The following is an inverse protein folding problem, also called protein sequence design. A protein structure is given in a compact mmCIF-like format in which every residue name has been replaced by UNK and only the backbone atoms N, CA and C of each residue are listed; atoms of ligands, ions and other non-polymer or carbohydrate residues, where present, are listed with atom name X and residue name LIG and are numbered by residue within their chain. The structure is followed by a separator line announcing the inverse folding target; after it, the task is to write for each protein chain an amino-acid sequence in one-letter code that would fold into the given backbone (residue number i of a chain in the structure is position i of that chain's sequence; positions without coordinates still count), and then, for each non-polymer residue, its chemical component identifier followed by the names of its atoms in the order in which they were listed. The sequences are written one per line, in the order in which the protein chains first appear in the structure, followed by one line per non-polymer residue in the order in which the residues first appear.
data_IF_086345359219
#
_entry.id   IF_086345359219
#
_cell.length_a   1.000
_cell.length_b   1.000
_cell.length_c   1.000
_cell.angle_alpha   90.00
_cell.angle_beta   90.00
_cell.angle_gamma   90.00
#
_symmetry.space_group_name_H-M   'P 1'
#
loop_
_entity.id
_entity.type
_entity.pdbx_description
1 polymer ?
#
# COMPACT_ATOMS: atom_id res chain seq x y z
N UNK A 1 -0.43 16.01 3.36
CA UNK A 1 -0.03 15.39 4.54
C UNK A 1 1.46 15.50 4.72
N UNK A 2 1.44 15.08 5.55
CA UNK A 2 2.79 15.47 6.74
C UNK A 2 4.15 15.20 6.15
N UNK A 3 5.12 14.95 7.07
CA UNK A 3 6.19 14.67 6.77
C UNK A 3 6.07 13.09 7.21
N UNK A 4 4.98 12.34 7.76
CA UNK A 4 5.28 11.20 8.31
C UNK A 4 5.18 9.84 7.08
N UNK A 5 4.80 10.45 5.97
CA UNK A 5 4.61 9.72 4.89
C UNK A 5 5.25 9.96 3.51
N UNK A 6 6.63 10.46 3.45
CA UNK A 6 7.49 10.69 2.65
C UNK A 6 8.44 9.54 1.97
N UNK A 7 8.06 8.36 2.83
CA UNK A 7 9.00 7.14 2.14
C UNK A 7 8.07 6.47 1.14
N UNK A 8 7.25 6.78 0.97
CA UNK A 8 6.43 6.34 -0.44
C UNK A 8 6.75 6.23 -1.61
N UNK A 9 7.45 7.47 -2.10
CA UNK A 9 7.95 8.01 -3.33
C UNK A 9 9.24 7.40 -3.28
N UNK A 10 9.46 6.67 -4.62
CA UNK A 10 10.57 6.04 -4.53
C UNK A 10 11.76 7.05 -5.25
N UNK A 11 13.76 6.43 -5.63
CA UNK A 11 14.04 7.10 -5.87
C UNK A 11 14.13 6.73 -7.25
N UNK A 12 13.79 6.01 -8.13
CA UNK A 12 13.66 6.11 -9.55
C UNK A 12 11.91 6.01 -9.30
N UNK A 13 11.28 7.17 -9.01
CA UNK A 13 9.89 7.58 -9.08
C UNK A 13 9.69 7.95 -10.83
N UNK A 14 10.30 7.07 -11.83
CA UNK A 14 10.25 6.93 -13.02
C UNK A 14 9.00 5.94 -13.11
N UNK A 15 8.22 6.35 -13.68
CA UNK A 15 6.81 5.93 -14.04
C UNK A 15 5.41 5.79 -12.89
N UNK A 16 5.31 5.23 -12.05
CA UNK A 16 4.09 4.74 -11.06
C UNK A 16 3.85 5.52 -10.36
N UNK A 17 2.65 6.48 -10.22
CA UNK A 17 1.91 6.85 -9.19
C UNK A 17 1.28 6.54 -7.74
N UNK A 18 1.30 6.73 -7.13
CA UNK A 18 0.20 6.38 -5.87
C UNK A 18 -0.50 7.26 -5.87
N UNK A 19 -1.63 6.15 -6.08
CA UNK A 19 -3.30 6.47 -6.37
C UNK A 19 -4.34 6.54 -5.15
N UNK A 20 -3.87 5.88 -4.02
CA UNK A 20 -4.06 5.25 -2.91
C UNK A 20 -3.63 4.68 -1.87
N UNK A 21 -3.25 5.23 -0.68
CA UNK A 21 -2.76 4.67 0.65
C UNK A 21 -3.91 4.56 1.68
N UNK A 22 -3.53 3.76 2.35
CA UNK A 22 -4.06 3.52 3.91
C UNK A 22 -3.11 3.17 5.12
N UNK A 23 -3.29 3.94 6.17
CA UNK A 23 -2.46 3.35 7.56
C UNK A 23 -3.58 2.37 8.20
N UNK A 24 -2.83 1.34 8.74
CA UNK A 24 -3.03 0.54 9.56
C UNK A 24 -3.90 1.14 10.99
N UNK A 25 -4.83 0.53 11.22
CA UNK A 25 -5.49 1.09 12.39
C UNK A 25 -4.58 0.68 13.73
N UNK A 26 -3.68 0.09 13.91
CA UNK A 26 -2.32 -0.21 14.67
C UNK A 26 -1.60 1.05 14.73
N UNK A 27 -1.45 1.81 13.65
CA UNK A 27 -0.21 2.90 13.71
C UNK A 27 0.61 2.51 13.31
N UNK A 28 1.23 0.85 12.76
CA UNK A 28 2.69 0.47 12.51
C UNK A 28 2.57 -0.04 11.43
N UNK A 29 1.85 -0.19 10.26
CA UNK A 29 1.82 -0.55 8.88
C UNK A 29 1.06 0.81 8.14
N UNK A 30 1.89 0.87 6.75
CA UNK A 30 1.12 1.73 5.67
C UNK A 30 1.52 0.93 4.36
N UNK A 31 -0.08 0.60 3.55
CA UNK A 31 -0.27 0.17 2.49
C UNK A 31 -0.70 1.48 1.31
N UNK A 32 0.01 0.79 0.08
CA UNK A 32 -0.08 1.51 -1.06
C UNK A 32 -0.85 1.13 -2.17
N UNK A 33 -1.47 1.92 -2.90
CA UNK A 33 -1.56 1.07 -4.15
C UNK A 33 -1.10 2.60 -5.32
N UNK A 34 -1.00 1.69 -6.49
CA UNK A 34 0.07 2.61 -7.75
C UNK A 34 -0.91 2.09 -8.86
N UNK A 35 -0.92 3.29 -9.47
CA UNK A 35 -1.59 3.08 -11.54
C UNK A 35 -0.87 2.10 -12.22
N UNK A 36 0.13 1.20 -11.94
CA UNK A 36 0.85 0.06 -12.42
C UNK A 36 -0.01 -1.28 -12.13
N UNK A 37 -1.04 -0.96 -10.90
CA UNK A 37 -1.69 -2.37 -10.29
C UNK A 37 -0.54 -2.95 -9.09
N UNK A 38 0.21 -2.35 -8.37
CA UNK A 38 1.15 -2.71 -7.43
C UNK A 38 0.59 -2.13 -6.05
N UNK A 39 0.73 -3.20 -5.33
CA UNK A 39 0.20 -2.78 -3.94
C UNK A 39 1.53 -2.70 -2.87
N UNK A 40 1.98 -1.60 -1.98
CA UNK A 40 3.22 -1.80 -1.68
C UNK A 40 2.54 -1.79 0.14
N UNK A 41 3.33 -2.74 1.04
CA UNK A 41 3.40 -2.23 2.35
C UNK A 41 4.84 -1.87 2.97
N UNK A 42 4.26 -0.66 3.96
CA UNK A 42 5.86 -0.50 4.58
C UNK A 42 5.23 -0.63 6.00
N UNK A 43 6.65 -0.05 6.60
CA UNK A 43 6.58 0.19 8.19
C UNK A 43 5.54 1.47 8.83
N UNK A 44 4.89 1.81 9.43
CA UNK A 44 4.44 3.17 10.07
C UNK A 44 5.14 3.39 11.18
N UNK A 45 5.53 4.77 11.63
CA UNK A 45 5.38 5.74 10.26
C UNK A 45 6.97 5.46 9.07
N UNK A 46 7.06 6.17 8.02
CA UNK A 46 7.56 6.45 7.05
C UNK A 46 8.69 7.17 6.58
N UNK A 47 8.90 7.80 7.51
CA UNK A 47 9.78 9.34 7.54
C UNK A 47 11.19 9.75 6.50
N UNK A 48 11.83 8.33 6.13
CA UNK A 48 12.61 7.66 5.69
C UNK A 48 11.92 7.75 3.99
N UNK A 49 12.68 8.45 3.30
CA UNK A 49 12.66 8.42 1.27
C UNK A 49 12.89 7.16 0.87
N UNK A 50 12.49 6.49 0.52
CA UNK A 50 12.46 5.34 -0.47
C UNK A 50 12.62 3.92 0.36
N UNK A 51 11.50 4.00 1.54
CA UNK A 51 11.93 3.24 2.51
C UNK A 51 11.62 1.38 2.08
N UNK A 52 12.29 0.60 2.69
CA UNK A 52 11.85 -0.33 2.38
C UNK A 52 10.38 -1.33 2.19
N UNK A 53 9.69 -1.93 1.29
CA UNK A 53 8.96 -2.02 1.63
C UNK A 53 8.47 -3.47 0.97
N UNK A 54 7.65 -4.41 1.22
CA UNK A 54 6.77 -5.66 0.60
C UNK A 54 6.47 -5.28 -1.11
N UNK A 55 6.01 -5.95 -1.81
CA UNK A 55 4.94 -5.81 -3.19
C UNK A 55 4.68 -6.83 -3.26
N UNK A 56 3.11 -6.32 -4.07
CA UNK A 56 2.70 -7.23 -4.19
C UNK A 56 1.98 -7.28 -5.23
N UNK A 57 1.87 -8.20 -6.67
CA UNK A 57 1.26 -7.80 -7.92
C UNK A 57 -0.09 -8.96 -7.85
N UNK A 58 -0.73 -8.59 -8.84
CA UNK A 58 -2.28 -8.86 -8.71
C UNK A 58 -3.25 -8.10 -9.32
N UNK A 59 -3.33 -7.06 -9.26
CA UNK A 59 -4.14 -5.78 -10.27
C UNK A 59 -3.47 -6.01 -11.58
N UNK A 60 -4.45 -5.67 -12.50
CA UNK A 60 -3.93 -5.17 -13.59
C UNK A 60 -3.98 -3.68 -13.60
N UNK A 61 -3.12 -2.79 -13.83
CA UNK A 61 -3.42 -1.10 -14.18
C UNK A 61 -5.05 -0.98 -14.10
N UNK A 62 -5.63 -0.33 -13.45
CA UNK A 62 -5.32 0.62 -11.87
C UNK A 62 -6.25 0.77 -10.48
N UNK A 63 -4.92 0.10 -9.55
CA UNK A 63 -5.81 0.35 -8.48
C UNK A 63 -6.17 1.87 -7.75
N UNK A 64 -7.21 1.61 -7.89
CA UNK A 64 -8.40 2.66 -7.46
C UNK A 64 -8.55 3.38 -6.08
N UNK A 65 -8.74 2.04 -5.11
CA UNK A 65 -8.93 1.91 -3.73
C UNK A 65 -8.15 1.22 -3.01
N UNK A 66 -7.06 1.50 -1.81
CA UNK A 66 -6.81 0.36 -0.91
C UNK A 66 -7.06 0.86 0.51
N UNK A 67 -7.68 -0.31 1.53
CA UNK A 67 -7.93 -0.08 3.08
C UNK A 67 -7.88 -1.38 4.06
N UNK A 68 -7.28 -1.43 4.74
CA UNK A 68 -7.15 -1.87 5.96
C UNK A 68 -8.70 -2.73 6.49
N UNK A 69 -8.83 -3.50 6.58
CA UNK A 69 -10.11 -4.17 7.60
C UNK A 69 -10.05 -4.17 8.88
N UNK A 70 -11.03 -3.85 10.07
CA UNK A 70 -11.02 -3.67 10.85
C UNK A 70 -10.74 -5.06 11.61
N UNK A 71 -9.20 -4.63 12.51
CA UNK A 71 -8.51 -5.80 12.94
C UNK A 71 -7.17 -6.09 12.51
N UNK A 72 -7.08 -5.15 11.46
CA UNK A 72 -5.62 -5.32 10.61
C UNK A 72 -4.86 -6.61 10.22
N UNK A 73 -6.01 -7.55 10.33
CA UNK A 73 -5.99 -8.69 9.64
C UNK A 73 -5.88 -8.93 8.12
N UNK A 74 -6.38 -8.06 7.11
CA UNK A 74 -6.95 -8.01 5.55
C UNK A 74 -6.56 -6.69 5.38
N UNK A 75 -6.20 -6.68 4.22
CA UNK A 75 -5.99 -5.64 2.99
C UNK A 75 -7.01 -5.79 1.83
N UNK A 76 -8.06 -4.78 1.90
CA UNK A 76 -8.93 -4.91 -0.01
C UNK A 76 -8.44 -4.02 -0.57
N UNK A 77 -7.63 -4.37 -1.79
CA UNK A 77 -7.22 -3.19 -2.75
C UNK A 77 -8.82 -3.38 -4.05
N UNK A 78 -9.29 -2.59 -4.59
CA UNK A 78 -9.50 -2.35 -6.24
C UNK A 78 -9.53 -1.66 -7.04
N UNK A 79 -9.58 -2.45 -7.90
CA UNK A 79 -8.99 -2.67 -9.35
C UNK A 79 -10.13 -1.84 -9.90
N UNK A 80 -9.34 -1.07 -10.95
CA UNK A 80 -10.27 0.24 -11.58
C UNK A 80 -10.93 -1.07 -13.26
N UNK A 81 -10.33 -1.19 -13.91
CA UNK A 81 -10.39 -1.80 -15.05
C UNK A 81 -10.46 -2.98 -15.40
N UNK A 82 -9.52 -3.86 -14.27
CA UNK A 82 -9.87 -5.11 -13.99
C UNK A 82 -11.18 -5.77 -13.89
N UNK A 83 -11.90 -4.47 -13.34
CA UNK A 83 -13.11 -4.88 -12.47
C UNK A 83 -13.37 -5.39 -11.03
N UNK A 84 -11.51 -6.20 -10.34
CA UNK A 84 -11.61 -6.91 -9.45
C UNK A 84 -11.38 -6.66 -8.12
N UNK A 85 -11.54 -7.11 -6.85
CA UNK A 85 -11.55 -6.92 -5.74
C UNK A 85 -10.32 -7.86 -4.82
N UNK A 86 -9.07 -7.56 -4.55
CA UNK A 86 -8.14 -8.49 -3.66
C UNK A 86 -8.36 -8.60 -1.99
N UNK A 87 -8.15 -10.01 -1.50
CA UNK A 87 -8.07 -9.51 -0.28
C UNK A 87 -6.58 -10.25 0.28
N UNK A 88 -5.92 -9.32 0.71
CA UNK A 88 -4.41 -9.72 1.27
C UNK A 88 -3.91 -10.43 2.69
N UNK A 89 -3.67 -11.06 3.18
CA UNK A 89 -3.76 -11.23 3.91
C UNK A 89 -3.05 -10.72 4.98
N UNK A 90 -2.89 -9.97 6.05
CA UNK A 90 -2.07 -9.49 6.95
C UNK A 90 -1.17 -10.52 7.76
N UNK A 91 -0.62 -11.05 8.03
CA UNK A 91 0.05 -12.15 8.67
C UNK A 91 0.83 -11.17 9.65
N UNK A 92 0.05 -10.51 10.80
CA UNK A 92 1.34 -10.01 11.66
C UNK A 92 2.32 -11.36 12.48
N UNK A 93 3.38 -11.52 11.92
CA UNK A 93 4.30 -11.99 12.92
C UNK A 93 4.83 -11.19 14.34
N UNK A 94 4.31 -11.86 15.31
CA UNK A 94 4.84 -10.88 16.69
C UNK A 94 6.40 -11.33 16.94
N UNK A 95 6.78 -10.29 17.15
CA UNK A 95 8.00 -10.33 17.54
C UNK A 95 8.42 -10.73 18.96
#
# INVERSE_FOLDING_TARGET
MGDEVMGIWSRHAEKADVTCACVSHSGISLVTGDDFGMVKLYDFPCPEKFAKHKRFLGHSPHVTNIRFTSGDRHVVSAGGDDCSLFVWKCVHMPH
#
